data_IF_778101746578
#
_entry.id   IF_778101746578
#
_cell.length_a   1.000
_cell.length_b   1.000
_cell.length_c   1.000
_cell.angle_alpha   90.00
_cell.angle_beta   90.00
_cell.angle_gamma   90.00
#
_symmetry.space_group_name_H-M   'P 1'
#
loop_
_entity.id
_entity.type
_entity.pdbx_description
1 polymer ?
#
# COMPACT_ATOMS: atom_id res chain seq x y z
N UNK A 1 -16.68 19.97 9.33
CA UNK A 1 -16.74 21.11 9.54
C UNK A 1 -15.56 21.89 8.35
N UNK A 2 -15.79 23.42 8.37
CA UNK A 2 -14.78 24.22 7.56
C UNK A 2 -13.63 24.06 8.43
N UNK A 3 -13.29 23.94 9.30
CA UNK A 3 -11.92 24.12 10.11
C UNK A 3 -11.29 22.62 9.88
N UNK A 4 -12.29 22.02 9.80
CA UNK A 4 -11.41 20.26 9.39
C UNK A 4 -11.28 19.90 8.07
N UNK A 5 -11.66 20.13 7.09
CA UNK A 5 -11.59 20.20 5.59
C UNK A 5 -9.77 21.43 5.75
N UNK A 6 -10.10 22.72 6.24
CA UNK A 6 -8.70 23.15 6.12
C UNK A 6 -7.46 22.62 6.82
N UNK A 7 -7.69 21.96 8.07
CA UNK A 7 -6.71 20.90 8.43
C UNK A 7 -6.16 19.79 7.87
N UNK A 8 -7.34 19.49 6.96
CA UNK A 8 -6.73 18.47 6.25
C UNK A 8 -5.81 18.97 4.61
N UNK A 9 -6.47 19.62 4.09
CA UNK A 9 -5.33 20.36 3.29
C UNK A 9 -4.33 20.59 3.49
N UNK A 10 -3.64 20.89 4.99
CA UNK A 10 -2.80 21.45 5.54
C UNK A 10 -1.78 20.74 5.96
N UNK A 11 -2.35 19.28 6.53
CA UNK A 11 -1.59 17.93 6.51
C UNK A 11 -0.90 17.25 5.15
N UNK A 12 -2.24 17.33 4.13
CA UNK A 12 -2.10 16.87 2.57
C UNK A 12 -0.55 17.82 2.39
N UNK A 13 -0.56 19.17 2.21
CA UNK A 13 0.15 19.95 1.82
C UNK A 13 1.59 19.66 2.01
N UNK A 14 1.83 19.12 4.00
CA UNK A 14 2.65 18.87 4.31
C UNK A 14 3.77 17.52 4.02
N UNK A 15 3.06 17.04 3.85
CA UNK A 15 3.19 15.23 3.31
C UNK A 15 3.50 15.65 1.84
N UNK A 16 3.16 16.36 0.73
CA UNK A 16 3.62 16.21 -0.48
C UNK A 16 4.66 17.17 -1.25
N UNK A 17 4.73 18.33 0.12
CA UNK A 17 5.40 19.30 -0.07
C UNK A 17 7.45 18.76 -0.08
N UNK A 18 7.26 17.30 1.14
CA UNK A 18 8.63 16.56 1.35
C UNK A 18 9.55 17.28 2.42
N UNK A 19 10.34 16.79 2.62
CA UNK A 19 11.45 17.54 3.54
C UNK A 19 11.77 16.96 5.57
N UNK A 20 12.74 17.59 5.65
CA UNK A 20 13.35 17.26 7.05
C UNK A 20 12.51 17.03 7.87
N UNK A 21 11.75 18.57 7.99
CA UNK A 21 10.84 19.18 9.15
C UNK A 21 9.15 18.70 9.24
N UNK A 22 8.93 17.56 8.26
CA UNK A 22 7.87 17.11 8.03
C UNK A 22 7.25 16.81 9.53
N UNK A 23 8.13 16.24 9.93
CA UNK A 23 7.66 15.62 11.40
C UNK A 23 6.89 16.91 12.37
N UNK A 24 8.11 17.96 12.63
CA UNK A 24 7.65 19.11 12.84
C UNK A 24 6.70 19.48 12.89
N UNK A 25 6.29 19.73 11.56
CA UNK A 25 5.38 20.52 10.74
C UNK A 25 3.68 19.62 11.57
N UNK A 26 3.63 18.40 10.94
CA UNK A 26 2.67 17.98 11.18
C UNK A 26 2.48 17.61 13.11
N UNK A 27 3.21 17.56 13.65
CA UNK A 27 3.15 17.60 14.95
C UNK A 27 2.66 18.89 15.40
N UNK A 28 2.74 19.64 15.26
CA UNK A 28 2.12 21.45 15.15
C UNK A 28 1.03 21.37 14.84
N UNK A 29 0.67 21.26 14.16
CA UNK A 29 -0.65 20.75 13.41
C UNK A 29 -1.49 20.35 13.93
N UNK A 30 -1.41 18.97 14.43
CA UNK A 30 -1.68 17.90 15.20
C UNK A 30 -1.85 18.17 16.63
N UNK A 31 -0.83 19.77 17.27
CA UNK A 31 -1.29 19.69 18.63
C UNK A 31 -1.52 20.77 19.11
N UNK A 32 -1.88 21.74 17.53
CA UNK A 32 -3.12 23.07 17.26
C UNK A 32 -4.32 22.36 17.44
N UNK A 33 -4.52 20.99 16.56
CA UNK A 33 -6.17 20.37 16.53
C UNK A 33 -6.49 19.87 17.82
N UNK A 34 -5.70 19.47 18.64
CA UNK A 34 -6.02 19.07 20.18
C UNK A 34 -6.55 19.87 21.39
N UNK A 35 -5.72 21.07 20.75
CA UNK A 35 -5.95 22.63 21.55
C UNK A 35 -7.53 22.93 20.94
N UNK A 36 -7.59 22.80 19.59
CA UNK A 36 -8.74 23.93 19.26
C UNK A 36 -10.08 22.92 19.01
N UNK A 37 -9.91 21.41 18.64
CA UNK A 37 -10.97 21.06 18.89
C UNK A 37 -11.03 19.79 19.33
N UNK A 38 -12.10 20.25 20.50
CA UNK A 38 -12.29 19.37 21.19
C UNK A 38 -12.94 17.61 21.42
N UNK A 39 -13.24 17.84 19.84
CA UNK A 39 -14.10 16.60 19.51
C UNK A 39 -14.18 16.85 18.09
N UNK A 40 -12.67 16.41 17.87
CA UNK A 40 -12.28 16.24 15.82
C UNK A 40 -13.17 15.14 15.48
N UNK A 41 -13.42 15.14 14.05
CA UNK A 41 -14.17 14.56 13.69
C UNK A 41 -13.26 12.77 13.12
N UNK A 42 -13.92 11.44 13.09
CA UNK A 42 -13.28 10.31 12.53
C UNK A 42 -12.40 10.61 11.03
N UNK A 43 -12.50 11.43 10.52
CA UNK A 43 -12.26 11.72 9.30
C UNK A 43 -10.93 12.67 8.94
N UNK A 44 -10.73 13.85 10.25
CA UNK A 44 -9.85 14.44 10.95
C UNK A 44 -9.15 13.85 11.27
N UNK A 45 -9.37 12.47 12.35
CA UNK A 45 -8.28 11.86 12.78
C UNK A 45 -7.50 10.93 12.27
N UNK A 46 -8.34 10.06 11.35
CA UNK A 46 -7.98 9.56 10.04
C UNK A 46 -7.10 10.24 9.45
N UNK A 47 -7.19 11.66 8.39
CA UNK A 47 -6.08 11.87 7.92
C UNK A 47 -4.67 12.47 9.13
N UNK A 48 -4.85 12.76 10.49
CA UNK A 48 -3.61 12.81 11.11
C UNK A 48 -2.82 11.11 10.82
N UNK A 49 -3.84 10.43 11.06
CA UNK A 49 -2.78 8.90 11.17
C UNK A 49 -2.32 8.77 9.79
N UNK A 50 -3.00 8.49 8.77
CA UNK A 50 -2.03 9.37 6.80
C UNK A 50 -1.44 9.79 7.13
N UNK A 51 -0.85 10.94 7.42
CA UNK A 51 0.02 11.90 7.88
C UNK A 51 1.33 11.31 8.77
N UNK A 52 1.00 10.60 9.33
CA UNK A 52 2.19 9.93 10.30
C UNK A 52 2.65 8.58 9.98
N UNK A 53 1.59 7.80 8.95
CA UNK A 53 1.94 7.04 8.34
C UNK A 53 2.55 7.19 7.20
N UNK A 54 2.46 8.39 6.19
CA UNK A 54 3.27 8.87 5.06
C UNK A 54 4.98 9.00 5.53
N UNK A 55 5.24 9.47 6.73
CA UNK A 55 6.29 9.77 7.65
C UNK A 55 6.97 8.81 8.55
N UNK A 56 6.67 7.79 8.35
CA UNK A 56 7.14 6.54 9.03
C UNK A 56 6.83 6.52 10.58
N UNK A 57 5.79 7.46 11.09
CA UNK A 57 5.87 7.59 12.79
C UNK A 57 4.96 6.88 13.24
N UNK A 58 5.11 5.62 12.93
CA UNK A 58 3.72 4.62 13.58
C UNK A 58 3.19 4.87 15.00
N UNK A 59 4.11 5.13 16.27
CA UNK A 59 3.67 6.40 17.34
C UNK A 59 2.79 6.53 17.43
N UNK A 60 2.83 7.85 16.73
CA UNK A 60 1.96 9.13 17.06
C UNK A 60 0.69 8.83 15.83
N UNK A 61 1.08 8.03 14.76
CA UNK A 61 -0.40 7.26 14.05
C UNK A 61 -0.92 6.52 14.96
N UNK A 62 -0.55 5.23 16.17
CA UNK A 62 -0.92 4.58 17.25
C UNK A 62 -1.92 5.56 18.21
N UNK A 63 -1.17 6.58 18.86
CA UNK A 63 -1.62 7.62 19.77
C UNK A 63 -2.98 8.27 19.36
N UNK A 64 -2.84 8.46 17.74
CA UNK A 64 -4.26 9.06 17.26
C UNK A 64 -4.98 8.54 17.06
N UNK A 65 -5.35 7.11 16.93
CA UNK A 65 -5.76 6.04 16.61
C UNK A 65 -6.46 5.35 18.11
N UNK A 66 -5.97 5.40 18.97
CA UNK A 66 -6.11 5.15 20.31
C UNK A 66 -7.42 6.20 20.76
N UNK A 67 -7.45 7.47 20.18
CA UNK A 67 -8.22 8.67 20.45
C UNK A 67 -10.10 8.40 19.73
N UNK A 68 -10.05 7.60 18.60
CA UNK A 68 -10.90 7.46 18.00
C UNK A 68 -11.82 6.44 18.33
N UNK A 69 -12.96 6.40 19.38
CA UNK A 69 -13.82 5.66 19.77
C UNK A 69 -14.34 4.53 19.11
N UNK A 70 -14.66 4.92 17.63
CA UNK A 70 -15.09 4.17 17.00
C UNK A 70 -14.38 3.97 15.66
N UNK A 71 -13.01 3.04 15.62
CA UNK A 71 -12.78 3.50 14.23
C UNK A 71 -13.07 2.52 13.52
N UNK A 72 -13.36 2.69 12.29
CA UNK A 72 -13.69 2.13 10.83
C UNK A 72 -12.58 1.34 10.13
N UNK A 73 -12.79 0.85 9.31
CA UNK A 73 -11.84 0.06 8.34
C UNK A 73 -10.93 0.81 7.89
N UNK A 74 -10.85 2.58 7.47
CA UNK A 74 -9.70 3.18 6.76
C UNK A 74 -9.31 3.64 7.91
N UNK A 75 -9.71 3.95 9.18
CA UNK A 75 -8.78 4.17 10.34
C UNK A 75 -7.94 3.06 10.61
N UNK A 76 -8.24 1.87 10.72
CA UNK A 76 -7.34 0.29 10.52
C UNK A 76 -6.35 0.45 9.72
N UNK A 77 -7.02 0.70 8.19
CA UNK A 77 -5.86 0.83 6.99
C UNK A 77 -4.79 1.28 7.18
N UNK A 78 -5.09 3.10 7.59
CA UNK A 78 -4.17 3.71 8.23
C UNK A 78 -3.09 3.11 9.02
N UNK A 79 -3.50 3.03 10.36
CA UNK A 79 -2.78 2.38 11.13
C UNK A 79 -1.61 1.42 11.26
N UNK A 80 -2.37 -0.10 9.92
CA UNK A 80 -1.76 -0.70 9.59
C UNK A 80 -0.58 -0.21 8.11
N UNK A 81 -1.04 1.26 7.52
CA UNK A 81 -0.24 1.55 6.81
C UNK A 81 0.82 1.89 7.49
N UNK A 82 0.94 2.37 8.58
CA UNK A 82 1.56 3.23 9.80
C UNK A 82 3.05 2.15 9.66
N UNK A 83 2.34 1.11 10.67
CA UNK A 83 3.01 -0.17 11.06
C UNK A 83 3.84 -0.54 9.70
N UNK A 84 3.37 -1.31 8.61
CA UNK A 84 3.66 -1.42 7.43
C UNK A 84 5.36 -0.76 6.82
N UNK A 85 5.02 0.83 7.17
CA UNK A 85 6.09 1.69 6.25
C UNK A 85 7.01 2.06 7.37
N UNK A 86 6.70 1.68 8.60
CA UNK A 86 7.36 1.89 9.81
C UNK A 86 8.71 0.51 10.00
N UNK A 87 8.19 -0.38 9.27
CA UNK A 87 8.93 -1.90 9.72
C UNK A 87 8.28 -2.72 11.01
N UNK A 88 7.72 -1.78 11.59
CA UNK A 88 7.12 -2.66 13.05
C UNK A 88 6.21 -4.08 12.61
N UNK A 89 6.70 -5.06 12.15
CA UNK A 89 5.50 -6.26 11.65
C UNK A 89 5.09 -6.97 12.28
N UNK A 90 5.27 -7.25 13.81
CA UNK A 90 4.56 -7.79 14.75
C UNK A 90 3.37 -6.74 15.16
N UNK A 91 3.50 -5.67 15.12
CA UNK A 91 2.27 -4.55 15.53
C UNK A 91 1.44 -4.53 14.25
N UNK A 92 1.78 -5.13 12.65
CA UNK A 92 1.20 -4.66 11.75
C UNK A 92 0.42 -6.00 12.17
N UNK A 93 1.21 -7.15 11.77
CA UNK A 93 0.65 -8.42 12.48
C UNK A 93 -0.90 -8.43 13.16
N UNK A 94 -0.15 -8.18 14.14
CA UNK A 94 -0.99 -8.41 15.60
C UNK A 94 -2.38 -7.42 14.87
N UNK A 95 -1.98 -6.13 14.23
CA UNK A 95 -3.54 -4.76 13.90
C UNK A 95 -4.26 -5.62 12.65
N UNK A 96 -3.89 -6.49 11.54
CA UNK A 96 -4.42 -7.19 11.25
C UNK A 96 -5.08 -8.13 11.54
N UNK A 97 -4.45 -9.11 12.22
CA UNK A 97 -5.85 -10.11 13.05
C UNK A 97 -6.84 -10.00 13.70
N UNK A 98 -7.04 -8.10 14.32
CA UNK A 98 -7.94 -7.56 14.75
C UNK A 98 -9.18 -7.16 13.70
N UNK A 99 -8.92 -7.29 12.77
CA UNK A 99 -9.36 -6.41 11.67
C UNK A 99 -11.11 -7.48 11.30
N UNK A 100 -12.11 -7.18 11.68
CA UNK A 100 -13.11 -7.63 11.38
C UNK A 100 -13.49 -7.64 10.40
N UNK A 101 -13.30 -7.24 9.04
CA UNK A 101 -13.55 -7.22 7.71
C UNK A 101 -12.34 -6.46 6.71
N UNK A 102 -11.68 -6.73 5.83
CA UNK A 102 -10.57 -7.09 5.07
C UNK A 102 -11.47 -6.74 3.76
N UNK A 103 -10.73 -5.27 3.46
CA UNK A 103 -11.05 -5.33 1.82
C UNK A 103 -9.66 -5.63 0.99
N UNK A 104 -9.35 -5.10 -0.12
CA UNK A 104 -7.93 -5.44 -0.98
C UNK A 104 -7.09 -4.44 -0.78
N UNK A 105 -7.11 -3.17 0.29
CA UNK A 105 -6.56 -2.42 0.61
C UNK A 105 -5.72 -3.31 1.86
N UNK A 106 -6.68 -3.49 2.53
CA UNK A 106 -5.68 -4.38 3.79
C UNK A 106 -5.43 -5.17 3.42
N UNK A 107 -5.47 -5.93 2.13
CA UNK A 107 -4.64 -6.83 2.23
C UNK A 107 -3.53 -6.38 1.18
N UNK A 108 -3.58 -5.66 0.30
CA UNK A 108 -2.84 -5.02 -0.05
C UNK A 108 -1.30 -4.32 1.17
N UNK A 109 -2.02 -3.40 1.95
CA UNK A 109 -0.70 -2.54 3.11
C UNK A 109 -0.23 -4.09 3.74
N UNK A 110 -0.78 -5.74 4.04
CA UNK A 110 0.32 -6.38 4.58
C UNK A 110 1.30 -7.08 3.26
N UNK A 111 0.87 -7.19 2.20
CA UNK A 111 1.79 -7.77 1.25
C UNK A 111 2.76 -7.12 1.10
N UNK A 112 2.20 -5.67 0.60
CA UNK A 112 3.30 -4.67 0.59
C UNK A 112 4.39 -4.19 1.88
N UNK A 113 4.19 -4.60 3.22
CA UNK A 113 4.89 -4.16 4.19
C UNK A 113 5.50 -5.62 4.49
N UNK A 114 5.33 -6.65 4.15
CA UNK A 114 6.41 -7.94 3.91
C UNK A 114 7.13 -7.64 3.05
N UNK A 115 6.86 -7.01 1.88
CA UNK A 115 7.90 -7.10 0.57
C UNK A 115 8.77 -5.89 0.86
N UNK A 116 8.28 -4.76 1.18
CA UNK A 116 9.36 -3.45 1.65
C UNK A 116 10.25 -3.87 2.93
N UNK A 117 9.89 -5.31 3.48
CA UNK A 117 10.88 -5.15 4.84
C UNK A 117 11.73 -6.31 3.98
N UNK A 118 11.64 -7.41 2.96
CA UNK A 118 12.28 -8.44 2.66
C UNK A 118 11.69 -9.82 2.13
N UNK A 119 10.52 -9.48 3.24
CA UNK A 119 10.05 -10.99 3.97
C UNK A 119 9.05 -11.62 2.33
N UNK A 120 9.86 -12.23 1.38
CA UNK A 120 9.21 -12.92 0.25
C UNK A 120 8.31 -13.92 1.13
N UNK A 121 8.48 -14.90 1.75
CA UNK A 121 8.05 -16.31 2.21
C UNK A 121 6.53 -15.64 2.81
N UNK A 122 6.57 -14.86 3.64
CA UNK A 122 5.72 -13.91 4.10
C UNK A 122 4.54 -13.32 3.27
N UNK A 123 4.77 -12.22 2.46
CA UNK A 123 4.26 -11.58 1.25
C UNK A 123 3.58 -12.75 0.50
N UNK A 124 4.11 -13.46 0.12
CA UNK A 124 3.48 -14.70 -0.87
C UNK A 124 2.67 -15.19 0.08
N UNK A 125 2.76 -16.09 1.21
CA UNK A 125 1.66 -16.18 2.17
C UNK A 125 0.59 -15.71 2.54
N UNK A 126 0.61 -13.79 2.44
CA UNK A 126 -0.30 -13.40 2.85
C UNK A 126 -1.46 -13.12 1.24
N UNK A 127 -0.33 -13.42 -0.07
CA UNK A 127 -1.03 -13.05 -1.01
C UNK A 127 -1.84 -14.91 -0.83
N UNK A 128 -1.38 -15.84 -1.26
CA UNK A 128 -1.92 -17.20 -1.17
C UNK A 128 -3.35 -17.40 -0.15
N UNK A 129 -2.93 -16.70 0.98
CA UNK A 129 -4.17 -16.81 2.39
C UNK A 129 -5.35 -15.75 1.41
N UNK A 130 -4.77 -14.39 1.16
CA UNK A 130 -5.85 -13.63 0.33
C UNK A 130 -7.07 -14.15 -0.86
N UNK A 131 -6.30 -14.90 -1.41
CA UNK A 131 -7.04 -16.07 -2.60
C UNK A 131 -8.16 -16.88 -2.11
N UNK A 132 -7.55 -17.47 -1.30
CA UNK A 132 -7.95 -18.78 -0.65
C UNK A 132 -9.19 -18.25 0.18
N UNK A 133 -9.41 -17.68 1.07
CA UNK A 133 -10.21 -16.85 2.16
C UNK A 133 -11.03 -15.83 1.54
N UNK A 134 -10.75 -15.37 1.29
CA UNK A 134 -11.67 -13.56 0.82
C UNK A 134 -11.71 -13.98 -0.94
N UNK A 135 -11.41 -15.24 -1.49
CA UNK A 135 -12.08 -14.81 -3.23
C UNK A 135 -10.52 -13.97 -4.03
N UNK A 136 -10.95 -13.97 -5.02
CA UNK A 136 -10.57 -12.89 -6.17
C UNK A 136 -11.05 -11.75 -5.90
N UNK A 137 -11.70 -11.80 -5.45
CA UNK A 137 -12.69 -10.36 -5.29
C UNK A 137 -11.86 -8.99 -5.08
N UNK A 138 -11.16 -9.32 -4.10
CA UNK A 138 -9.78 -8.45 -3.16
C UNK A 138 -9.18 -8.49 -4.48
N UNK A 139 -8.73 -9.21 -4.81
CA UNK A 139 -7.80 -9.35 -5.88
C UNK A 139 -7.67 -7.55 -6.81
N UNK A 140 -6.01 -7.35 -6.60
CA UNK A 140 -6.50 -5.86 -7.55
C UNK A 140 -5.05 -5.68 -8.21
N UNK A 141 -5.36 -4.83 -9.84
CA UNK A 141 -4.36 -4.47 -10.36
C UNK A 141 -3.00 -4.23 -9.40
N UNK A 142 -2.67 -2.80 -8.12
CA UNK A 142 -2.14 -3.09 -7.10
C UNK A 142 -1.07 -4.10 -6.67
N UNK A 143 -2.24 -4.94 -6.03
CA UNK A 143 -1.63 -6.50 -5.60
C UNK A 143 -0.89 -7.17 -6.69
N UNK A 144 -1.27 -7.00 -7.85
CA UNK A 144 -0.28 -7.95 -8.75
C UNK A 144 1.06 -7.24 -9.13
N UNK A 145 1.09 -6.07 -9.51
CA UNK A 145 2.27 -5.17 -9.29
C UNK A 145 3.23 -5.65 -8.01
N UNK A 146 2.64 -4.87 -6.68
CA UNK A 146 3.45 -5.29 -5.51
C UNK A 146 3.83 -6.78 -5.42
N UNK A 147 3.51 -7.97 -5.85
CA UNK A 147 4.03 -9.33 -6.78
C UNK A 147 4.80 -9.46 -7.31
N UNK A 148 4.84 -8.42 -8.35
CA UNK A 148 6.00 -8.46 -9.50
C UNK A 148 7.45 -7.78 -8.67
N UNK A 149 7.13 -6.67 -8.34
CA UNK A 149 8.01 -6.02 -7.84
C UNK A 149 8.68 -6.68 -6.30
N UNK A 150 8.30 -8.04 -5.93
CA UNK A 150 8.26 -8.65 -4.76
C UNK A 150 9.54 -9.62 -5.51
N UNK A 151 9.34 -10.02 -6.88
CA UNK A 151 9.42 -10.99 -7.60
C UNK A 151 11.27 -10.51 -8.24
N UNK A 152 10.46 -9.48 -8.79
CA UNK A 152 11.65 -8.52 -8.87
C UNK A 152 12.66 -8.13 -8.91
N UNK A 153 12.64 -7.61 -7.19
CA UNK A 153 13.79 -7.37 -6.36
C UNK A 153 14.40 -8.26 -5.79
N UNK A 154 13.82 -9.44 -5.37
CA UNK A 154 14.19 -10.88 -4.85
C UNK A 154 15.16 -12.15 -5.81
N UNK A 155 14.67 -11.41 -7.13
CA UNK A 155 15.48 -12.51 -8.16
C UNK A 155 14.84 -13.35 -8.41
N UNK A 156 13.18 -13.70 -8.03
CA UNK A 156 12.42 -14.62 -7.87
C UNK A 156 11.97 -15.10 -9.33
N UNK A 157 12.67 -15.91 -10.08
CA UNK A 157 11.88 -15.79 -11.52
C UNK A 157 10.49 -16.62 -11.41
N UNK A 158 10.79 -17.45 -10.99
CA UNK A 158 9.26 -18.39 -11.15
C UNK A 158 8.05 -17.43 -9.99
N UNK A 159 8.28 -16.91 -9.18
CA UNK A 159 7.23 -16.19 -8.55
C UNK A 159 6.64 -15.21 -9.87
N UNK A 160 7.49 -14.27 -10.62
CA UNK A 160 7.34 -13.32 -11.25
C UNK A 160 6.93 -14.31 -12.80
N UNK A 161 6.21 -15.58 -12.82
CA UNK A 161 5.93 -16.31 -13.77
C UNK A 161 4.40 -16.55 -13.35
N UNK A 162 4.36 -17.57 -12.28
CA UNK A 162 3.19 -17.49 -11.14
C UNK A 162 2.24 -16.18 -11.38
N UNK A 163 3.20 -15.09 -10.95
CA UNK A 163 2.45 -13.64 -11.03
C UNK A 163 1.32 -13.29 -12.71
N UNK A 164 2.22 -14.04 -13.31
CA UNK A 164 2.35 -13.40 -15.07
C UNK A 164 1.23 -14.18 -15.62
N UNK A 165 0.98 -15.42 -15.11
CA UNK A 165 -0.17 -16.53 -15.16
C UNK A 165 -1.42 -16.02 -14.65
N UNK A 166 -1.52 -15.64 -13.31
CA UNK A 166 -2.71 -15.04 -12.84
C UNK A 166 -3.20 -13.49 -13.32
N UNK A 167 -2.19 -12.65 -13.93
CA UNK A 167 -2.47 -11.44 -14.86
C UNK A 167 -3.20 -12.20 -15.59
N UNK A 168 -2.62 -12.87 -16.62
CA UNK A 168 -3.77 -13.43 -17.85
C UNK A 168 -4.61 -14.04 -18.14
N UNK A 169 -4.41 -15.37 -16.99
CA UNK A 169 -5.76 -16.32 -16.96
C UNK A 169 -7.42 -15.06 -16.23
N UNK A 170 -6.88 -14.04 -15.63
CA UNK A 170 -7.69 -12.63 -15.26
C UNK A 170 -8.28 -12.15 -15.57
N UNK A 171 -7.50 -12.14 -16.85
CA UNK A 171 -8.05 -10.91 -18.07
C UNK A 171 -7.24 -9.04 -17.51
N UNK A 172 -5.87 -9.36 -16.81
CA UNK A 172 -5.68 -8.39 -16.42
C UNK A 172 -4.59 -7.19 -17.05
N UNK A 173 -4.04 -8.44 -18.53
CA UNK A 173 -3.18 -8.18 -19.08
C UNK A 173 -3.38 -7.46 -20.08
N UNK A 174 -4.40 -6.64 -20.69
CA UNK A 174 -5.18 -5.59 -20.94
C UNK A 174 -4.81 -4.36 -20.59
N UNK A 175 -4.94 -4.17 -19.55
CA UNK A 175 -4.12 -2.84 -18.66
C UNK A 175 -2.84 -2.45 -19.15
N UNK A 176 -2.75 -1.76 -19.20
CA UNK A 176 -1.51 -0.91 -19.58
C UNK A 176 -0.61 -0.77 -18.08
N UNK A 177 -0.96 -0.55 -16.97
CA UNK A 177 -0.31 -0.27 -15.91
C UNK A 177 0.20 -1.98 -15.50
N UNK A 178 0.25 -3.11 -16.26
CA UNK A 178 0.86 -4.22 -15.70
C UNK A 178 2.03 -4.37 -16.53
N UNK A 179 1.84 -3.96 -18.06
CA UNK A 179 3.07 -3.96 -18.59
C UNK A 179 4.26 -4.00 -18.50
N UNK A 180 4.65 -2.63 -18.19
CA UNK A 180 5.77 -2.08 -17.52
C UNK A 180 6.63 -3.19 -16.31
N UNK A 181 5.31 -3.17 -15.29
CA UNK A 181 6.13 -3.80 -14.13
C UNK A 181 6.63 -5.23 -14.97
N UNK A 182 5.88 -6.18 -15.33
CA UNK A 182 6.12 -7.41 -16.20
C UNK A 182 7.52 -7.23 -17.17
N UNK A 183 7.31 -6.20 -17.88
CA UNK A 183 9.17 -6.30 -18.37
C UNK A 183 10.31 -5.77 -17.68
N UNK A 184 9.93 -4.62 -16.47
CA UNK A 184 10.60 -4.55 -15.52
C UNK A 184 11.34 -5.82 -14.79
N UNK A 185 10.09 -6.96 -14.57
CA UNK A 185 10.43 -7.64 -13.40
C UNK A 185 11.09 -9.17 -14.60
N UNK A 186 10.59 -9.36 -15.51
CA UNK A 186 11.63 -10.09 -16.42
C UNK A 186 12.89 -9.62 -16.94
N UNK A 187 13.20 -8.79 -16.80
CA UNK A 187 14.30 -7.98 -17.49
C UNK A 187 15.24 -7.99 -16.44
N UNK A 188 15.34 -7.26 -15.33
CA UNK A 188 16.13 -7.90 -13.81
C UNK A 188 16.19 -9.39 -13.34
N UNK A 189 15.10 -9.95 -13.46
CA UNK A 189 15.08 -11.44 -12.99
C UNK A 189 16.04 -12.23 -14.46
N UNK A 190 16.87 -11.44 -15.34
CA UNK A 190 17.43 -11.78 -16.56
C UNK A 190 17.06 -12.93 -17.48
N UNK A 191 15.56 -13.13 -17.70
CA UNK A 191 15.02 -13.42 -18.50
C UNK A 191 14.30 -12.76 -19.70
N UNK A 192 15.35 -12.30 -20.35
CA UNK A 192 15.04 -11.61 -21.26
C UNK A 192 14.21 -11.56 -22.43
N UNK A 193 13.99 -13.20 -22.93
CA UNK A 193 13.17 -13.42 -24.14
C UNK A 193 11.46 -13.77 -23.85
N UNK A 194 11.02 -13.58 -22.15
CA UNK A 194 10.13 -13.35 -21.99
C UNK A 194 9.60 -11.94 -21.62
N UNK A 195 10.84 -10.94 -21.78
CA UNK A 195 10.59 -9.87 -21.66
C UNK A 195 10.15 -9.31 -23.25
N UNK A 196 10.31 -9.53 -23.93
CA UNK A 196 10.69 -9.38 -25.74
C UNK A 196 9.17 -10.12 -26.06
N UNK A 197 8.49 -11.02 -25.21
CA UNK A 197 7.25 -11.37 -25.67
C UNK A 197 6.41 -10.34 -25.39
N UNK A 198 6.74 -10.00 -23.97
CA UNK A 198 6.09 -9.02 -23.32
C UNK A 198 5.74 -7.89 -23.71
N UNK A 199 6.85 -7.10 -23.98
CA UNK A 199 6.89 -6.17 -25.43
C UNK A 199 6.34 -5.78 -26.41
N UNK A 200 6.47 -7.14 -27.49
CA UNK A 200 6.31 -6.80 -28.63
C UNK A 200 4.65 -7.57 -28.41
N UNK A 201 3.90 -7.64 -27.16
CA UNK A 201 2.60 -8.29 -26.84
C UNK A 201 1.65 -6.91 -26.73
N UNK A 202 2.16 -5.81 -26.95
CA UNK A 202 2.08 -4.88 -26.46
C UNK A 202 2.03 -3.82 -27.76
N UNK A 203 3.13 -3.88 -28.48
CA UNK A 203 3.12 -3.26 -29.74
C UNK A 203 1.69 -3.39 -30.91
N UNK A 204 1.31 -4.86 -30.70
CA UNK A 204 0.62 -5.29 -31.39
C UNK A 204 -1.11 -4.87 -30.73
N UNK A 205 -0.95 -3.69 -30.06
CA UNK A 205 -2.33 -3.48 -29.48
C UNK A 205 -2.62 -1.99 -28.81
N UNK A 206 -1.09 -1.19 -29.11
CA UNK A 206 -1.37 0.61 -29.17
C UNK A 206 0.03 0.78 -29.84
N UNK A 207 -0.64 1.83 -31.23
CA UNK A 207 0.53 2.73 -31.24
C UNK A 207 0.97 4.07 -31.08
N UNK A 208 0.89 4.31 -29.91
CA UNK A 208 1.40 5.12 -28.73
C UNK A 208 2.39 4.53 -28.09
N UNK A 209 3.75 4.26 -28.06
CA UNK A 209 4.29 4.43 -26.52
C UNK A 209 5.95 4.38 -27.61
N UNK A 210 6.22 5.85 -28.04
CA UNK A 210 7.31 6.58 -28.02
C UNK A 210 8.19 7.19 -26.74
#
# INVERSE_FOLDING_TARGET
TMASNVYSAQIKQCIEVGGRDQIRHLKTIHGHIIKTLPFPETLLLNNIIHGYAKIRNSTYARRVFDKIPQPNLFSWNNLLMAYSKSGHLSDMERTFEKLPNRDSVTWNLLISGYSGNGLVGAAVKAFNTMMMKDGSDNLTRVTLMTMLNLSSTNGHGILGKQIHGQIVKRGFEYYLLVGSPLLDMYAKVGLISEAKKVFYSFEDRNTVMY
#
